data_IF_280265620859
#
_entry.id   IF_280265620859
#
_cell.length_a   1.000
_cell.length_b   1.000
_cell.length_c   1.000
_cell.angle_alpha   90.00
_cell.angle_beta   90.00
_cell.angle_gamma   90.00
#
_symmetry.space_group_name_H-M   'P 1'
#
loop_
_entity.id
_entity.type
_entity.pdbx_description
1 polymer ?
#
# COMPACT_ATOMS: atom_id res chain seq x y z
N UNK A 1 -4.71 11.94 -20.83
CA UNK A 1 -5.05 11.61 -19.41
C UNK A 1 -6.90 12.32 -19.43
N UNK A 2 -7.33 11.34 -19.27
CA UNK A 2 -8.95 11.70 -18.56
C UNK A 2 -9.00 10.77 -16.75
N UNK A 3 -10.27 10.76 -16.52
CA UNK A 3 -10.83 11.39 -15.51
C UNK A 3 -12.34 10.70 -15.32
N UNK A 4 -13.05 9.42 -14.31
CA UNK A 4 -13.75 9.02 -14.28
C UNK A 4 -14.40 9.86 -12.45
N UNK A 5 -15.52 10.06 -12.96
CA UNK A 5 -16.07 10.07 -11.46
C UNK A 5 -16.41 8.72 -10.74
N UNK A 6 -16.32 8.83 -9.94
CA UNK A 6 -17.30 7.37 -9.07
C UNK A 6 -18.31 8.34 -8.75
N UNK A 7 -19.51 6.80 -8.58
CA UNK A 7 -20.92 7.03 -8.04
C UNK A 7 -20.65 7.74 -6.47
N UNK A 8 -19.52 7.69 -6.10
CA UNK A 8 -19.19 8.52 -4.95
C UNK A 8 -18.87 9.97 -4.83
N UNK A 9 -18.23 10.00 -6.04
CA UNK A 9 -18.29 11.47 -6.07
C UNK A 9 -16.48 11.88 -5.90
N UNK A 10 -15.73 10.76 -6.18
CA UNK A 10 -14.52 11.02 -6.33
C UNK A 10 -14.18 11.01 -7.93
N UNK A 11 -13.26 11.84 -7.89
CA UNK A 11 -12.26 11.85 -9.45
C UNK A 11 -11.25 10.85 -9.26
N UNK A 12 -11.19 10.04 -10.56
CA UNK A 12 -10.31 9.14 -10.66
C UNK A 12 -9.27 9.53 -12.16
N UNK A 13 -8.41 9.47 -11.97
CA UNK A 13 -6.65 9.90 -12.92
C UNK A 13 -6.83 8.52 -13.75
N UNK A 14 -6.91 8.32 -15.23
CA UNK A 14 -6.56 7.67 -15.64
C UNK A 14 -5.82 7.79 -17.15
N UNK A 15 -4.97 6.68 -17.69
CA UNK A 15 -4.40 6.81 -19.00
C UNK A 15 -5.83 6.80 -20.29
N UNK A 16 -5.39 7.30 -21.42
CA UNK A 16 -6.30 7.85 -22.31
C UNK A 16 -7.10 6.26 -22.82
N UNK A 17 -6.04 5.38 -23.15
CA UNK A 17 -6.54 4.32 -23.77
C UNK A 17 -7.36 3.45 -22.66
N UNK A 18 -7.09 3.44 -21.15
CA UNK A 18 -8.05 2.44 -20.32
C UNK A 18 -9.27 2.99 -20.30
N UNK A 19 -9.21 4.59 -20.04
CA UNK A 19 -10.99 5.44 -19.71
C UNK A 19 -11.82 4.98 -20.80
N UNK A 20 -11.56 4.95 -22.14
CA UNK A 20 -12.57 3.96 -22.75
C UNK A 20 -13.29 2.63 -22.20
N UNK A 21 -12.39 1.55 -21.80
CA UNK A 21 -12.94 0.68 -21.73
C UNK A 21 -13.34 0.67 -19.92
N UNK A 22 -12.82 1.37 -19.26
CA UNK A 22 -13.31 1.14 -18.08
C UNK A 22 -14.36 2.24 -17.58
N UNK A 23 -15.13 3.47 -18.71
CA UNK A 23 -15.94 4.31 -18.36
C UNK A 23 -17.68 3.58 -18.71
N UNK A 24 -17.04 1.75 -18.87
CA UNK A 24 -18.40 1.39 -19.41
C UNK A 24 -19.14 1.35 -18.05
N UNK A 25 -18.15 0.97 -17.15
CA UNK A 25 -19.22 0.84 -15.57
C UNK A 25 -18.96 1.55 -14.98
N UNK A 26 -19.77 1.21 -14.03
CA UNK A 26 -19.89 2.68 -12.69
C UNK A 26 -18.70 1.96 -11.72
N UNK A 27 -18.16 2.56 -10.87
CA UNK A 27 -17.06 2.78 -10.28
C UNK A 27 -17.50 3.48 -8.39
N UNK A 28 -17.08 3.00 -7.80
CA UNK A 28 -17.31 3.65 -6.58
C UNK A 28 -16.03 3.16 -5.46
N UNK A 29 -15.77 4.53 -4.84
CA UNK A 29 -14.91 4.23 -3.26
C UNK A 29 -15.56 3.37 -2.31
N UNK A 30 -14.60 2.07 -2.25
CA UNK A 30 -14.66 1.40 -1.24
C UNK A 30 -13.97 1.66 0.27
N UNK A 31 -14.28 1.77 0.82
CA UNK A 31 -13.67 1.92 2.27
C UNK A 31 -13.38 0.94 3.22
N UNK A 32 -12.74 -0.17 3.33
CA UNK A 32 -12.22 -0.44 4.28
C UNK A 32 -11.00 -0.70 5.44
N UNK A 33 -11.58 -0.16 6.61
CA UNK A 33 -10.85 -0.06 7.48
C UNK A 33 -9.73 1.88 6.99
N UNK A 34 -8.51 1.29 6.89
CA UNK A 34 -7.58 2.33 6.18
C UNK A 34 -6.98 2.05 4.64
N UNK A 35 -7.70 1.29 4.17
CA UNK A 35 -7.90 0.79 2.92
C UNK A 35 -8.59 1.79 1.75
N UNK A 36 -8.32 2.37 1.11
CA UNK A 36 -9.05 3.09 0.21
C UNK A 36 -8.97 2.46 -1.74
N UNK A 37 -10.34 1.98 -1.90
CA UNK A 37 -10.31 0.92 -3.22
C UNK A 37 -11.22 1.72 -4.03
N UNK A 38 -10.70 1.93 -4.98
CA UNK A 38 -11.16 1.92 -6.34
C UNK A 38 -12.44 0.45 -6.99
N UNK A 39 -13.60 0.36 -6.81
CA UNK A 39 -14.54 -1.31 -7.48
C UNK A 39 -15.68 -0.75 -8.02
N UNK A 40 -15.48 -2.16 -8.47
CA UNK A 40 -17.30 -1.90 -9.04
C UNK A 40 -17.96 -3.62 -8.91
N UNK A 41 -19.01 -3.73 -8.35
CA UNK A 41 -19.51 -5.33 -8.78
C UNK A 41 -19.86 -5.39 -10.31
N UNK A 42 -19.53 -6.50 -10.94
CA UNK A 42 -20.04 -7.42 -11.89
C UNK A 42 -20.92 -8.41 -11.10
N UNK A 43 -21.96 -8.69 -12.27
CA UNK A 43 -22.96 -9.69 -11.96
C UNK A 43 -22.39 -10.74 -13.07
N UNK A 44 -22.06 -12.66 -12.50
CA UNK A 44 -22.33 -13.07 -13.24
C UNK A 44 -23.49 -14.59 -13.85
N UNK A 45 -23.64 -15.27 -14.72
CA UNK A 45 -24.57 -16.03 -14.82
C UNK A 45 -24.63 -16.72 -14.07
N UNK A 46 -24.10 -16.69 -12.69
CA UNK A 46 -24.66 -18.22 -11.84
C UNK A 46 -25.18 -16.99 -10.38
N UNK A 47 -25.61 -15.83 -10.94
CA UNK A 47 -26.69 -14.89 -10.12
C UNK A 47 -25.42 -14.60 -8.92
N UNK A 48 -24.11 -14.81 -9.19
CA UNK A 48 -22.88 -14.60 -7.97
C UNK A 48 -22.40 -12.94 -8.63
N UNK A 49 -22.20 -12.10 -7.73
CA UNK A 49 -21.29 -10.69 -8.11
C UNK A 49 -20.17 -11.01 -7.63
N UNK A 50 -18.92 -10.09 -8.93
CA UNK A 50 -17.23 -10.23 -8.10
C UNK A 50 -17.38 -8.91 -8.37
N UNK A 51 -16.55 -8.78 -7.34
CA UNK A 51 -16.11 -7.10 -6.99
C UNK A 51 -14.59 -7.11 -8.12
N UNK A 52 -14.83 -6.11 -8.69
CA UNK A 52 -13.28 -5.74 -9.44
C UNK A 52 -12.93 -4.38 -9.43
N UNK A 53 -11.48 -4.58 -8.79
CA UNK A 53 -10.53 -3.29 -8.27
C UNK A 53 -10.21 -2.93 -9.52
N UNK A 54 -10.02 -1.49 -9.51
CA UNK A 54 -9.86 -0.62 -11.24
C UNK A 54 -8.12 -1.06 -11.60
N UNK A 55 -7.69 -0.79 -10.17
CA UNK A 55 -5.91 -1.03 -10.61
C UNK A 55 -5.83 -2.27 -10.85
N UNK A 56 -6.46 -2.77 -10.63
CA UNK A 56 -6.32 -4.70 -11.19
C UNK A 56 -6.59 -4.98 -12.73
N UNK A 57 -7.70 -4.36 -12.61
CA UNK A 57 -8.54 -4.28 -14.10
C UNK A 57 -7.28 -3.81 -15.39
N UNK A 58 -6.96 -2.75 -14.68
CA UNK A 58 -5.95 -1.71 -15.79
C UNK A 58 -4.58 -2.69 -16.22
N UNK A 59 -4.23 -3.60 -15.05
CA UNK A 59 -2.95 -4.32 -15.18
C UNK A 59 -3.58 -6.04 -16.06
N UNK A 60 -4.89 -5.60 -16.27
CA UNK A 60 -5.32 -6.97 -16.24
C UNK A 60 -4.64 -8.08 -15.38
N UNK A 61 -4.57 -7.93 -14.31
CA UNK A 61 -4.19 -8.57 -13.14
C UNK A 61 -4.85 -10.09 -12.69
N UNK A 62 -5.34 -11.43 -13.02
CA UNK A 62 -6.11 -12.11 -12.55
C UNK A 62 -5.50 -12.48 -11.07
N UNK A 63 -4.24 -12.97 -11.48
CA UNK A 63 -3.19 -13.60 -10.20
C UNK A 63 -3.75 -12.92 -8.87
N UNK A 64 -4.09 -13.80 -7.48
CA UNK A 64 -4.39 -13.76 -6.35
C UNK A 64 -2.96 -13.31 -5.73
N UNK A 65 -1.55 -14.07 -6.22
CA UNK A 65 -0.66 -14.02 -5.22
C UNK A 65 0.23 -12.39 -5.61
N UNK A 66 -0.67 -11.88 -6.41
CA UNK A 66 0.43 -10.63 -6.37
C UNK A 66 -0.45 -9.30 -6.15
N UNK A 67 0.13 -7.96 -5.87
CA UNK A 67 -0.75 -7.10 -4.90
C UNK A 67 -0.24 -5.13 -6.03
N UNK A 68 -1.19 -4.89 -6.11
CA UNK A 68 -0.98 -3.91 -6.85
C UNK A 68 -0.24 -2.81 -5.52
N UNK A 69 0.51 -2.26 -5.76
CA UNK A 69 0.73 -0.59 -5.24
C UNK A 69 0.58 0.45 -6.08
N UNK A 70 0.56 1.58 -5.43
CA UNK A 70 0.56 2.93 -6.04
C UNK A 70 1.61 3.83 -5.29
N UNK A 71 2.58 3.95 -5.65
CA UNK A 71 3.73 4.86 -4.97
C UNK A 71 3.56 5.95 -4.89
N UNK A 72 2.64 6.71 -5.05
CA UNK A 72 2.57 8.22 -4.79
C UNK A 72 1.33 8.29 -3.63
N UNK A 73 1.23 6.73 -3.28
CA UNK A 73 -0.18 6.35 -1.91
C UNK A 73 -1.29 6.88 -2.25
N UNK A 74 -1.21 7.66 -3.61
CA UNK A 74 -2.91 8.55 -3.78
C UNK A 74 -3.61 7.02 -4.68
N UNK A 75 -4.82 6.57 -3.99
CA UNK A 75 -5.61 5.28 -4.34
C UNK A 75 -6.46 5.76 -6.03
N UNK A 76 -6.47 7.65 -5.75
CA UNK A 76 -7.31 7.91 -6.96
C UNK A 76 -6.57 8.33 -8.05
N UNK A 77 -5.36 7.72 -7.77
CA UNK A 77 -4.29 7.79 -9.64
C UNK A 77 -4.04 6.46 -10.03
N UNK A 78 -4.78 5.77 -10.67
CA UNK A 78 -4.58 4.88 -11.35
C UNK A 78 -4.48 4.85 -12.75
N UNK A 79 -3.64 5.61 -13.36
CA UNK A 79 -2.44 5.82 -14.35
C UNK A 79 -1.10 4.37 -14.12
N UNK A 80 -1.30 3.73 -15.27
CA UNK A 80 0.11 2.93 -15.51
C UNK A 80 1.32 3.30 -15.02
N UNK A 81 1.57 4.81 -15.06
CA UNK A 81 2.70 5.30 -14.73
C UNK A 81 3.20 4.71 -13.34
N UNK A 82 1.55 4.72 -12.30
CA UNK A 82 1.68 5.34 -10.68
C UNK A 82 0.89 4.20 -11.10
N UNK A 83 1.46 2.36 -11.24
CA UNK A 83 0.61 1.34 -10.63
C UNK A 83 2.12 0.25 -10.41
N UNK A 84 2.67 -0.46 -9.74
CA UNK A 84 3.86 -1.29 -9.51
C UNK A 84 3.14 -3.08 -9.14
N UNK A 85 3.43 -3.91 -9.70
CA UNK A 85 3.38 -5.21 -9.29
C UNK A 85 4.03 -5.66 -8.33
N UNK A 86 3.89 -6.29 -7.58
CA UNK A 86 4.50 -6.82 -6.14
C UNK A 86 3.65 -8.07 -5.94
N UNK A 87 5.19 -9.12 -5.76
CA UNK A 87 4.17 -10.80 -4.86
C UNK A 87 3.53 -9.88 -3.26
N UNK A 88 2.86 -10.60 -2.97
CA UNK A 88 1.71 -10.41 -1.65
C UNK A 88 2.67 -10.38 -0.81
N UNK A 89 4.30 -10.96 -0.45
CA UNK A 89 4.86 -11.34 0.44
C UNK A 89 5.64 -9.93 0.86
N UNK A 90 6.33 -9.11 -0.71
CA UNK A 90 7.01 -7.88 -0.60
C UNK A 90 6.60 -6.98 -0.59
N UNK A 91 4.91 -6.73 -0.33
CA UNK A 91 4.00 -5.32 -0.17
C UNK A 91 4.55 -4.95 1.16
N UNK A 92 4.30 -5.12 2.06
CA UNK A 92 5.40 -4.54 3.79
C UNK A 92 6.70 -4.45 3.99
N UNK A 93 7.74 -4.20 2.29
CA UNK A 93 9.10 -3.63 2.26
C UNK A 93 9.12 -3.00 1.38
N UNK A 94 8.15 -2.49 1.03
CA UNK A 94 7.51 -1.21 -0.45
C UNK A 94 7.23 -0.31 -0.26
N UNK A 95 6.00 -0.31 1.44
CA UNK A 95 5.51 0.78 1.74
C UNK A 95 6.00 1.43 2.42
N UNK A 96 6.38 2.39 2.16
CA UNK A 96 7.08 3.55 2.84
C UNK A 96 6.21 3.47 4.47
N UNK A 97 6.84 2.74 5.46
CA UNK A 97 6.22 2.66 6.92
C UNK A 97 6.20 4.78 6.98
N UNK A 98 4.91 5.24 7.08
CA UNK A 98 5.01 6.61 7.68
C UNK A 98 5.44 6.47 9.28
N UNK A 99 6.61 6.53 9.52
CA UNK A 99 6.83 6.55 10.84
C UNK A 99 6.61 8.18 10.65
N UNK A 100 5.25 8.33 11.80
CA UNK A 100 5.37 9.87 12.64
C UNK A 100 6.72 9.88 13.06
N UNK A 101 7.48 10.85 12.79
CA UNK A 101 8.17 11.52 13.94
C UNK A 101 8.89 11.17 14.51
N UNK A 102 9.75 11.31 14.63
CA UNK A 102 11.24 11.32 16.25
C UNK A 102 11.23 9.50 16.35
N UNK A 103 10.98 8.52 15.70
CA UNK A 103 11.28 6.50 15.98
C UNK A 103 12.67 6.50 14.83
N UNK A 104 13.84 6.93 15.59
CA UNK A 104 15.20 6.45 15.00
C UNK A 104 14.75 5.04 14.70
N UNK A 105 15.77 4.73 13.18
CA UNK A 105 15.47 3.78 12.21
C UNK A 105 15.59 2.34 12.33
N UNK A 106 16.31 2.41 13.53
CA UNK A 106 16.69 0.86 14.24
C UNK A 106 16.36 0.90 16.22
N UNK A 107 16.07 1.70 16.44
CA UNK A 107 15.75 2.42 18.37
C UNK A 107 14.23 1.67 18.68
N UNK A 108 14.60 0.97 19.53
CA UNK A 108 13.26 0.38 20.11
C UNK A 108 13.09 0.82 21.74
N UNK A 109 12.39 1.75 22.06
CA UNK A 109 11.97 1.91 23.83
C UNK A 109 11.65 0.58 24.44
N UNK A 110 12.15 -0.15 24.95
CA UNK A 110 11.58 -1.17 26.20
C UNK A 110 11.12 -0.52 26.99
N UNK A 111 9.73 -0.74 27.53
CA UNK A 111 9.05 -0.20 28.58
C UNK A 111 9.48 -0.68 30.20
N UNK A 112 9.84 -2.29 30.31
CA UNK A 112 10.44 -3.24 31.17
C UNK A 112 11.12 -2.62 32.02
N UNK A 113 12.19 -1.66 31.00
CA UNK A 113 13.30 -2.14 31.69
C UNK A 113 13.86 0.28 31.13
N UNK A 114 13.24 0.41 31.27
CA UNK A 114 13.01 1.89 30.32
C UNK A 114 14.58 2.05 29.25
N UNK A 115 15.11 1.70 28.73
CA UNK A 115 16.00 1.23 27.64
C UNK A 115 15.72 0.89 26.50
N UNK A 116 16.72 1.73 25.56
CA UNK A 116 16.85 1.67 23.92
C UNK A 116 17.22 0.77 23.70
N UNK A 117 16.76 0.11 22.72
CA UNK A 117 17.19 -1.21 22.43
C UNK A 117 17.59 -0.99 20.56
N UNK A 118 18.96 -0.80 20.53
CA UNK A 118 19.60 -0.69 18.86
C UNK A 118 19.18 -2.37 18.39
N UNK A 119 18.79 -2.26 17.03
CA UNK A 119 18.64 -3.40 16.23
C UNK A 119 18.19 -3.36 14.93
N UNK A 120 19.45 -4.52 14.33
CA UNK A 120 18.49 -4.12 12.66
C UNK A 120 18.20 -5.73 12.33
N UNK A 121 17.16 -5.51 11.27
CA UNK A 121 16.56 -7.09 10.63
C UNK A 121 17.09 -7.38 9.26
N UNK A 122 17.92 -8.17 9.31
CA UNK A 122 18.59 -8.46 7.79
C UNK A 122 18.00 -10.35 7.33
N UNK A 123 17.67 -10.14 6.14
CA UNK A 123 17.11 -11.33 5.76
C UNK A 123 15.76 -11.75 6.39
N UNK A 124 15.13 -11.34 7.57
CA UNK A 124 14.24 -11.67 8.64
C UNK A 124 14.74 -12.33 9.42
N UNK A 125 16.23 -11.84 10.28
CA UNK A 125 16.58 -12.41 11.21
C UNK A 125 16.81 -11.15 12.28
N UNK A 126 16.65 -10.77 13.47
CA UNK A 126 16.89 -10.03 13.89
C UNK A 126 18.32 -10.10 14.26
N UNK A 127 18.83 -8.94 14.36
CA UNK A 127 20.45 -8.66 15.04
C UNK A 127 20.51 -7.69 16.46
N UNK A 128 20.60 -7.80 17.46
CA UNK A 128 20.40 -7.20 18.56
C UNK A 128 22.03 -5.98 18.89
N UNK A 129 22.03 -5.11 18.60
CA UNK A 129 23.32 -4.14 18.72
C UNK A 129 24.15 -3.80 20.28
N UNK A 130 22.87 -4.00 21.08
CA UNK A 130 22.93 -3.44 22.60
C UNK A 130 21.80 -2.59 23.09
N UNK A 131 21.72 -2.55 24.59
CA UNK A 131 20.86 -1.95 24.89
C UNK A 131 21.54 -0.65 25.91
N UNK A 132 20.79 0.47 25.36
CA UNK A 132 21.63 2.26 26.06
C UNK A 132 20.34 2.74 26.78
N UNK A 133 20.91 3.32 27.80
CA UNK A 133 20.23 4.74 28.60
C UNK A 133 19.02 5.42 27.72
N UNK A 134 19.80 5.77 27.03
CA UNK A 134 19.16 7.03 25.76
C UNK A 134 19.19 7.04 24.27
N UNK A 135 18.05 7.65 23.75
CA UNK A 135 17.89 7.00 22.18
C UNK A 135 19.04 7.65 21.59
N UNK A 136 20.09 8.73 21.87
CA UNK A 136 20.87 9.03 21.26
C UNK A 136 21.53 7.92 20.79
N UNK A 137 22.54 7.45 22.27
CA UNK A 137 23.22 6.31 22.16
C UNK A 137 23.33 5.27 21.22
N UNK A 138 21.88 4.65 21.67
CA UNK A 138 21.11 3.57 20.48
C UNK A 138 21.33 3.72 19.18
N UNK A 139 21.16 5.28 18.60
CA UNK A 139 21.59 5.51 17.25
C UNK A 139 22.45 5.55 16.73
N UNK A 140 23.54 5.90 17.22
CA UNK A 140 24.97 5.87 17.05
C UNK A 140 25.94 4.50 16.96
N UNK A 141 24.87 3.51 17.62
CA UNK A 141 25.41 2.09 17.17
C UNK A 141 25.29 1.13 15.66
N UNK A 142 24.47 2.24 15.07
CA UNK A 142 23.88 2.06 13.31
C UNK A 142 24.85 2.87 12.78
N UNK A 143 24.90 4.30 12.79
CA UNK A 143 26.24 4.64 11.69
C UNK A 143 27.42 4.23 11.54
#
# INVERSE_FOLDING_TARGET
MKTILTTTGEKVLLDDEDFLNLSKWNWYLNLNKDVKLICTAIRLNNKKQKMVLMHREILKLSDPNKVVIHPNGNPFDNRKANLFIVNRGKQNSLRKRNYNTKSYKVVHFKKENGTYIAAISKDGVKYCLGSFKTAEVAAMMYD
#
